data_IF_160650564104
#
_entry.id   IF_160650564104
#
_cell.length_a   1.000
_cell.length_b   1.000
_cell.length_c   1.000
_cell.angle_alpha   90.00
_cell.angle_beta   90.00
_cell.angle_gamma   90.00
#
_symmetry.space_group_name_H-M   'P 1'
#
loop_
_entity.id
_entity.type
_entity.pdbx_description
1 polymer ?
#
# COMPACT_ATOMS: atom_id res chain seq x y z
N UNK A 1 35.76 -21.01 76.91
CA UNK A 1 35.47 -19.52 77.08
C UNK A 1 34.96 -19.03 76.26
N UNK A 2 33.86 -18.95 75.95
CA UNK A 2 32.60 -17.95 76.16
C UNK A 2 32.32 -17.48 75.20
N UNK A 3 30.68 -17.74 74.43
CA UNK A 3 30.21 -17.89 73.38
C UNK A 3 29.47 -16.65 73.66
N UNK A 4 29.47 -15.95 72.35
CA UNK A 4 27.92 -15.02 72.07
C UNK A 4 27.54 -15.20 71.26
N UNK A 5 25.93 -15.63 70.82
CA UNK A 5 26.00 -15.63 69.57
C UNK A 5 25.12 -13.95 69.60
N UNK A 6 25.05 -13.38 68.54
CA UNK A 6 24.37 -12.63 67.50
C UNK A 6 23.12 -12.95 66.77
N UNK A 7 21.91 -12.46 66.86
CA UNK A 7 20.69 -12.87 66.38
C UNK A 7 20.68 -12.03 65.21
N UNK A 8 20.08 -12.92 63.79
CA UNK A 8 20.05 -12.48 62.71
C UNK A 8 18.38 -11.85 62.71
N UNK A 9 18.45 -10.41 62.10
CA UNK A 9 17.62 -9.54 61.68
C UNK A 9 17.40 -9.93 60.41
N UNK A 10 16.14 -10.10 60.15
CA UNK A 10 15.27 -11.11 59.25
C UNK A 10 14.55 -9.10 58.66
N UNK A 11 15.28 -8.41 57.87
CA UNK A 11 14.17 -7.64 57.77
C UNK A 11 13.77 -8.25 56.23
N UNK A 12 12.36 -8.60 56.60
CA UNK A 12 11.10 -8.67 55.35
C UNK A 12 10.92 -7.54 54.07
N UNK A 13 11.23 -6.98 53.77
CA UNK A 13 10.48 -5.64 53.02
C UNK A 13 9.03 -6.23 52.06
N UNK A 14 8.20 -5.88 52.27
CA UNK A 14 7.03 -6.04 51.78
C UNK A 14 6.83 -5.81 50.13
N UNK A 15 6.57 -6.85 49.68
CA UNK A 15 6.50 -6.86 48.25
C UNK A 15 5.50 -5.90 47.91
N UNK A 16 5.23 -4.65 46.92
CA UNK A 16 3.94 -4.03 46.48
C UNK A 16 3.78 -4.50 45.51
N UNK A 17 2.68 -5.82 45.61
CA UNK A 17 2.04 -5.89 44.73
C UNK A 17 1.03 -5.20 44.49
N UNK A 18 1.45 -4.42 43.18
CA UNK A 18 0.18 -3.66 42.41
C UNK A 18 -1.34 -4.14 41.55
N UNK A 19 -2.02 -4.61 42.07
CA UNK A 19 -3.10 -4.85 41.88
C UNK A 19 -3.11 -4.94 40.13
N UNK A 20 -2.88 -5.97 39.28
CA UNK A 20 -3.14 -5.71 38.05
C UNK A 20 -4.62 -5.59 37.89
N UNK A 21 -4.91 -4.38 37.27
CA UNK A 21 -6.05 -3.72 37.14
C UNK A 21 -6.41 -4.79 36.07
N UNK A 22 -7.02 -6.06 35.74
CA UNK A 22 -7.79 -6.42 35.14
C UNK A 22 -9.49 -5.71 34.77
N UNK A 23 -9.01 -4.35 34.19
CA UNK A 23 -10.02 -3.49 33.58
C UNK A 23 -10.96 -3.94 32.78
N UNK A 24 -12.11 -4.61 33.76
CA UNK A 24 -13.27 -5.16 32.90
C UNK A 24 -13.68 -4.42 31.79
N UNK A 25 -13.35 -5.06 30.54
CA UNK A 25 -13.64 -3.97 28.98
C UNK A 25 -15.08 -4.74 28.82
N UNK A 26 -15.97 -3.95 28.88
CA UNK A 26 -17.34 -3.86 28.72
C UNK A 26 -17.14 -3.84 27.10
N UNK A 27 -18.22 -4.59 26.85
CA UNK A 27 -17.95 -4.86 24.87
C UNK A 27 -18.03 -3.32 24.39
N UNK A 28 -16.92 -3.08 23.52
CA UNK A 28 -17.00 -1.94 23.13
C UNK A 28 -17.95 -1.75 21.62
N UNK A 29 -19.51 -1.19 22.36
CA UNK A 29 -20.16 -0.64 21.07
C UNK A 29 -19.20 -0.31 20.38
N UNK A 30 -19.46 -0.52 18.85
CA UNK A 30 -18.62 -0.60 17.61
C UNK A 30 -19.06 1.14 17.08
N UNK A 31 -17.89 2.04 17.17
CA UNK A 31 -17.91 2.93 16.77
C UNK A 31 -19.06 2.92 15.27
N UNK A 32 -20.28 3.80 15.18
CA UNK A 32 -20.64 3.90 14.02
C UNK A 32 -19.63 5.26 12.75
N UNK A 33 -20.29 4.71 11.88
CA UNK A 33 -20.20 5.59 10.75
C UNK A 33 -20.87 7.30 10.55
N UNK A 34 -21.74 6.84 11.23
CA UNK A 34 -22.32 8.45 11.58
C UNK A 34 -21.41 9.08 12.69
N UNK A 35 -21.25 9.11 13.54
CA UNK A 35 -20.57 9.29 14.82
C UNK A 35 -18.51 9.85 14.28
N UNK A 36 -18.12 8.99 13.63
CA UNK A 36 -16.95 9.80 12.94
C UNK A 36 -17.34 9.94 11.79
N UNK A 37 -18.40 10.62 10.67
CA UNK A 37 -18.85 11.66 10.24
C UNK A 37 -18.97 13.07 10.92
N UNK A 38 -19.82 13.26 11.70
CA UNK A 38 -20.10 13.71 13.09
C UNK A 38 -19.02 14.41 13.77
N UNK A 39 -17.56 14.35 13.58
CA UNK A 39 -16.31 14.28 14.27
C UNK A 39 -15.81 15.50 14.06
N UNK A 40 -16.19 16.91 15.00
CA UNK A 40 -15.64 17.52 14.36
C UNK A 40 -14.13 18.54 14.62
N UNK A 41 -13.21 19.01 13.97
CA UNK A 41 -11.66 19.32 14.15
C UNK A 41 -11.72 20.48 15.13
N UNK A 42 -10.62 20.07 16.41
CA UNK A 42 -10.46 21.03 17.54
C UNK A 42 -8.97 21.57 17.08
N UNK A 43 -8.57 22.40 18.36
CA UNK A 43 -7.35 23.14 18.13
C UNK A 43 -6.01 22.16 18.33
N UNK A 44 -6.27 21.01 19.14
CA UNK A 44 -5.33 19.65 18.71
C UNK A 44 -5.75 18.80 17.82
N UNK A 45 -4.86 18.07 17.29
CA UNK A 45 -5.33 16.81 16.85
C UNK A 45 -5.56 15.44 17.88
N UNK A 46 -6.95 14.68 17.69
CA UNK A 46 -7.59 13.98 18.40
C UNK A 46 -7.55 12.73 17.97
N UNK A 47 -7.91 11.80 18.65
CA UNK A 47 -8.11 10.53 18.43
C UNK A 47 -9.17 9.75 18.48
N UNK A 48 -10.30 9.32 17.44
CA UNK A 48 -11.38 8.44 17.82
C UNK A 48 -10.50 6.84 17.80
N UNK A 49 -11.03 5.66 18.49
CA UNK A 49 -10.39 4.51 18.63
C UNK A 49 -11.67 3.99 18.48
N UNK A 50 -11.40 2.81 16.86
CA UNK A 50 -12.95 1.82 16.92
C UNK A 50 -12.18 0.77 17.40
N UNK A 51 -10.73 0.17 17.70
CA UNK A 51 -10.49 -1.51 18.38
C UNK A 51 -9.03 -1.68 17.20
N UNK A 52 -8.68 -2.95 17.64
CA UNK A 52 -7.70 -3.28 17.79
C UNK A 52 -6.59 -2.46 17.32
N UNK A 53 -6.34 -1.86 17.41
CA UNK A 53 -4.91 -0.40 17.28
C UNK A 53 -5.44 0.57 16.18
N UNK A 54 -7.06 0.26 15.73
CA UNK A 54 -7.36 0.78 14.69
C UNK A 54 -7.89 2.32 15.10
N UNK A 55 -7.34 3.51 14.85
CA UNK A 55 -7.80 5.11 15.36
C UNK A 55 -8.36 5.87 13.50
N UNK A 56 -9.32 6.57 14.26
CA UNK A 56 -9.17 7.65 13.41
C UNK A 56 -8.67 9.31 13.66
N UNK A 57 -7.40 9.41 13.30
CA UNK A 57 -6.84 10.48 13.68
C UNK A 57 -7.59 11.85 13.08
N UNK A 58 -8.10 12.99 13.92
CA UNK A 58 -9.02 14.29 13.44
C UNK A 58 -7.98 15.71 13.71
N UNK A 59 -7.17 15.61 12.65
CA UNK A 59 -6.77 16.77 12.76
C UNK A 59 -7.33 18.12 12.61
N UNK A 60 -6.28 19.05 13.32
CA UNK A 60 -7.24 20.79 13.03
C UNK A 60 -7.98 21.28 11.83
N UNK A 61 -6.82 20.92 10.93
CA UNK A 61 -7.11 21.29 9.56
C UNK A 61 -8.40 20.77 8.85
N UNK A 62 -9.51 19.50 9.83
CA UNK A 62 -10.44 18.81 9.64
C UNK A 62 -10.40 18.06 8.90
N UNK A 63 -8.93 17.36 8.63
CA UNK A 63 -8.61 16.44 7.97
C UNK A 63 -8.12 14.92 8.78
N UNK A 64 -9.46 13.54 8.43
CA UNK A 64 -9.35 12.79 9.22
C UNK A 64 -8.64 11.31 8.19
N UNK A 65 -7.62 11.04 9.45
CA UNK A 65 -7.03 10.09 9.04
C UNK A 65 -6.95 8.65 9.67
N UNK A 66 -7.29 7.42 8.57
CA UNK A 66 -7.04 6.38 9.61
C UNK A 66 -5.91 5.71 9.33
N UNK A 67 -5.38 5.44 10.50
CA UNK A 67 -4.09 4.58 11.29
C UNK A 67 -4.36 3.77 12.48
N UNK A 68 -3.34 2.48 12.03
CA UNK A 68 -3.50 1.57 12.98
C UNK A 68 -1.87 1.50 13.54
N UNK A 69 -1.99 1.10 14.92
CA UNK A 69 -1.00 0.96 15.68
C UNK A 69 -0.72 -0.64 15.94
N UNK A 70 0.34 -0.98 15.77
CA UNK A 70 0.95 -2.28 15.92
C UNK A 70 2.12 -2.39 16.38
N UNK A 71 2.90 -3.97 16.73
CA UNK A 71 3.86 -3.92 17.56
C UNK A 71 4.43 -4.91 16.46
N UNK A 72 5.81 -5.15 16.08
CA UNK A 72 6.61 -5.94 15.73
C UNK A 72 8.11 -5.61 16.36
N UNK A 73 8.61 -7.41 16.32
CA UNK A 73 9.72 -6.93 17.20
C UNK A 73 9.84 -6.34 17.89
N UNK A 74 8.75 -6.19 19.37
CA UNK A 74 8.93 -5.91 20.28
C UNK A 74 8.60 -4.00 20.33
N UNK A 75 8.77 -3.39 19.07
CA UNK A 75 9.15 -2.25 18.66
C UNK A 75 7.15 -1.39 18.25
N UNK A 76 7.05 -0.75 18.89
CA UNK A 76 5.70 -0.18 18.94
C UNK A 76 5.80 0.87 17.25
N UNK A 77 5.10 0.89 16.38
CA UNK A 77 4.89 1.36 15.06
C UNK A 77 3.67 1.76 14.29
N UNK A 78 3.36 2.68 13.37
CA UNK A 78 1.97 3.10 13.03
C UNK A 78 2.16 2.87 11.11
N UNK A 79 0.60 2.59 11.33
CA UNK A 79 0.86 2.83 9.63
C UNK A 79 -0.58 3.49 9.60
N UNK A 80 -0.51 4.54 8.04
CA UNK A 80 -1.44 5.01 7.49
C UNK A 80 -2.38 4.06 6.63
N UNK A 81 -3.86 4.12 6.26
CA UNK A 81 -3.97 3.39 5.81
C UNK A 81 -4.57 4.32 4.39
N UNK A 82 -5.23 5.54 4.90
CA UNK A 82 -5.90 6.49 4.15
C UNK A 82 -6.87 8.19 4.78
N UNK A 83 -7.36 8.74 3.67
CA UNK A 83 -8.49 9.55 4.44
C UNK A 83 -9.86 9.18 4.64
N UNK A 84 -10.36 9.55 5.84
CA UNK A 84 -12.52 9.30 5.30
C UNK A 84 -12.55 10.76 4.97
N UNK A 85 -13.63 10.75 4.12
CA UNK A 85 -14.85 9.30 3.77
C UNK A 85 -13.92 8.64 2.85
N UNK A 86 -12.79 9.12 2.07
CA UNK A 86 -12.46 8.12 0.87
C UNK A 86 -12.34 6.41 0.68
N UNK A 87 -11.93 5.94 2.72
CA UNK A 87 -11.73 4.79 3.38
C UNK A 87 -12.93 5.17 3.94
N UNK A 88 -13.61 4.61 4.08
CA UNK A 88 -14.88 3.86 5.02
C UNK A 88 -14.76 2.94 6.25
N UNK A 89 -15.26 3.33 6.95
CA UNK A 89 -15.20 2.26 8.23
C UNK A 89 -14.98 0.62 8.29
N UNK A 90 -15.35 0.34 7.18
CA UNK A 90 -15.49 -1.23 6.96
C UNK A 90 -13.99 -1.24 6.08
N UNK A 91 -13.53 -0.34 4.75
CA UNK A 91 -12.56 -0.81 4.41
C UNK A 91 -11.23 -0.41 4.77
N UNK A 92 -11.03 0.16 6.02
CA UNK A 92 -10.49 0.40 7.08
C UNK A 92 -10.05 -0.71 7.95
N UNK A 93 -11.15 -1.77 8.46
CA UNK A 93 -10.87 -2.73 9.26
C UNK A 93 -10.24 -3.72 8.27
N UNK A 94 -10.70 -3.87 7.00
CA UNK A 94 -10.06 -4.65 5.78
C UNK A 94 -8.86 -4.45 5.70
N UNK A 95 -9.00 -3.29 5.39
CA UNK A 95 -7.03 -2.71 5.33
C UNK A 95 -5.95 -3.34 6.68
N UNK A 96 -6.45 -3.15 7.96
CA UNK A 96 -5.88 -3.06 9.19
C UNK A 96 -5.79 -4.90 9.25
N UNK A 97 -6.55 -5.63 8.94
CA UNK A 97 -6.92 -7.51 9.13
C UNK A 97 -5.08 -7.84 7.64
N UNK A 98 -5.40 -6.66 6.73
CA UNK A 98 -4.49 -7.73 5.58
C UNK A 98 -3.03 -6.71 5.68
N UNK A 99 -3.12 -5.65 6.86
CA UNK A 99 -1.84 -5.53 7.26
C UNK A 99 -1.52 -6.20 8.27
N UNK A 100 -2.08 -6.63 9.06
CA UNK A 100 -2.46 -7.99 10.44
C UNK A 100 -1.64 -9.04 9.85
N UNK A 101 -2.04 -9.40 9.16
CA UNK A 101 -1.31 -11.16 8.25
C UNK A 101 0.21 -10.46 7.50
N UNK A 102 0.78 -9.33 7.34
CA UNK A 102 1.86 -8.98 7.08
C UNK A 102 2.65 -8.87 8.22
N UNK A 103 1.85 -8.32 9.35
CA UNK A 103 2.96 -8.18 11.13
C UNK A 103 2.87 -9.68 11.61
N UNK A 104 1.92 -10.29 11.23
CA UNK A 104 2.57 -11.51 11.29
C UNK A 104 3.62 -12.34 10.67
N UNK A 105 3.47 -12.03 9.58
CA UNK A 105 4.97 -12.91 8.80
C UNK A 105 6.38 -11.97 9.29
N UNK A 106 6.14 -11.14 9.87
CA UNK A 106 7.20 -9.96 10.05
C UNK A 106 7.86 -9.19 9.27
N UNK A 107 6.81 -9.40 8.21
CA UNK A 107 6.96 -7.72 7.20
C UNK A 107 6.10 -6.38 8.05
N UNK A 108 7.29 -5.68 7.77
CA UNK A 108 6.72 -3.77 7.98
C UNK A 108 5.42 -3.56 6.82
N UNK A 109 3.75 -3.49 7.34
CA UNK A 109 3.22 -3.25 6.56
C UNK A 109 3.25 -1.43 5.76
N UNK A 110 3.80 -0.81 6.55
CA UNK A 110 4.52 0.64 5.52
C UNK A 110 5.37 0.21 4.55
N UNK A 111 6.38 -0.38 4.78
CA UNK A 111 7.98 -0.62 4.02
C UNK A 111 7.29 -1.21 2.57
N UNK A 112 6.19 -2.34 3.11
CA UNK A 112 5.24 -3.16 1.94
C UNK A 112 4.53 -2.06 0.70
N UNK A 113 3.97 -1.33 1.46
CA UNK A 113 3.42 -0.10 0.58
C UNK A 113 4.40 0.64 -0.26
N UNK A 114 5.28 1.04 0.52
CA UNK A 114 6.32 1.70 -0.20
C UNK A 114 6.98 0.89 -1.32
N UNK A 115 7.63 -0.39 -1.25
CA UNK A 115 7.68 -1.02 -2.34
C UNK A 115 6.91 -1.72 -3.13
N UNK A 116 5.59 -1.68 -2.70
CA UNK A 116 4.58 -1.96 -4.15
C UNK A 116 4.43 -0.89 -5.03
N UNK A 117 4.44 0.52 -4.50
CA UNK A 117 4.27 2.13 -4.89
C UNK A 117 5.50 2.13 -6.07
N UNK A 118 6.92 1.48 -4.96
CA UNK A 118 8.09 1.53 -6.32
C UNK A 118 7.83 0.86 -7.66
N UNK A 119 7.52 -0.47 -7.03
CA UNK A 119 7.21 -1.47 -8.12
C UNK A 119 5.98 -1.57 -9.21
N UNK A 120 4.75 -0.44 -9.23
CA UNK A 120 4.10 0.05 -9.72
C UNK A 120 4.41 1.34 -10.67
N UNK A 121 5.45 2.27 -9.70
CA UNK A 121 5.78 3.15 -10.94
C UNK A 121 6.69 3.12 -11.95
N UNK A 122 7.62 1.75 -11.57
CA UNK A 122 8.79 1.10 -12.53
C UNK A 122 7.86 0.60 -13.69
N UNK A 123 6.77 -0.26 -13.45
CA UNK A 123 5.71 -1.12 -14.31
C UNK A 123 5.17 0.12 -15.11
N UNK A 124 4.81 1.20 -14.57
CA UNK A 124 4.19 2.29 -15.41
C UNK A 124 5.09 3.11 -16.07
N UNK A 125 6.56 3.19 -16.08
CA UNK A 125 7.50 3.24 -16.77
C UNK A 125 7.65 2.88 -17.88
N UNK A 126 7.69 1.15 -17.66
CA UNK A 126 7.88 0.37 -18.57
C UNK A 126 6.92 0.15 -19.41
N UNK A 127 6.49 0.71 -20.23
CA UNK A 127 5.24 0.97 -21.13
C UNK A 127 5.95 -0.19 -22.06
N UNK A 128 4.96 -0.45 -23.09
CA UNK A 128 5.42 -1.00 -24.18
C UNK A 128 6.32 -0.32 -25.61
N UNK A 129 5.72 0.84 -25.19
CA UNK A 129 6.43 2.27 -26.15
C UNK A 129 8.28 2.42 -25.95
N UNK A 130 8.00 2.59 -24.14
CA UNK A 130 9.39 3.11 -23.89
C UNK A 130 10.56 1.78 -24.37
N UNK A 131 9.95 0.73 -23.93
CA UNK A 131 11.05 -0.38 -24.32
C UNK A 131 11.09 -0.42 -25.46
N UNK A 132 10.46 -0.71 -26.72
CA UNK A 132 9.85 -0.35 -28.48
C UNK A 132 11.42 0.49 -28.78
N UNK A 133 10.69 1.64 -28.21
CA UNK A 133 11.69 3.01 -28.60
C UNK A 133 13.39 2.28 -27.97
N UNK A 134 13.59 1.75 -26.64
CA UNK A 134 14.84 1.80 -26.16
C UNK A 134 15.54 0.71 -27.22
N UNK A 135 14.98 -0.18 -27.22
CA UNK A 135 15.44 -1.44 -27.95
C UNK A 135 15.44 -0.86 -29.47
N UNK A 136 15.12 -0.22 -29.99
CA UNK A 136 15.41 0.30 -31.49
C UNK A 136 16.35 1.42 -31.37
N UNK A 137 16.29 1.73 -30.14
CA UNK A 137 17.59 2.95 -30.04
C UNK A 137 19.21 2.31 -30.03
N UNK A 138 18.87 0.94 -29.71
CA UNK A 138 20.43 0.30 -29.26
C UNK A 138 20.58 -1.14 -30.28
N UNK A 139 19.61 -1.22 -31.40
CA UNK A 139 20.20 -1.70 -32.72
C UNK A 139 21.30 -0.73 -33.71
N UNK A 140 22.18 -1.91 -34.14
CA UNK A 140 23.21 -1.06 -34.58
C UNK A 140 22.38 -1.19 -35.91
N UNK A 141 21.39 -0.41 -36.37
CA UNK A 141 21.14 -0.30 -37.68
C UNK A 141 21.18 1.29 -38.26
N UNK A 142 21.18 1.48 -39.42
CA UNK A 142 21.28 3.03 -39.98
C UNK A 142 19.95 3.66 -39.68
N UNK A 143 20.55 4.96 -39.53
CA UNK A 143 19.11 5.70 -38.71
C UNK A 143 18.09 6.01 -39.39
N UNK A 144 18.24 5.75 -41.17
CA UNK A 144 16.62 5.43 -41.77
C UNK A 144 16.45 4.54 -41.54
N UNK A 145 16.82 3.14 -41.54
CA UNK A 145 15.89 1.95 -40.54
C UNK A 145 15.39 2.17 -39.22
N UNK A 146 16.06 2.88 -38.16
CA UNK A 146 15.29 3.22 -37.16
C UNK A 146 14.12 4.02 -37.22
N UNK A 147 14.38 4.94 -37.77
CA UNK A 147 13.17 6.41 -38.05
C UNK A 147 11.95 5.19 -39.01
N UNK A 148 12.11 4.68 -39.98
CA UNK A 148 10.68 3.21 -40.78
C UNK A 148 10.52 2.62 -39.59
N UNK A 149 10.95 2.45 -38.42
CA UNK A 149 10.75 1.23 -37.53
C UNK A 149 10.15 1.67 -36.75
N UNK A 150 10.25 3.62 -36.12
CA UNK A 150 9.40 4.08 -35.45
C UNK A 150 8.42 4.50 -35.49
N UNK A 151 8.26 4.42 -37.32
CA UNK A 151 6.62 5.13 -37.87
C UNK A 151 6.12 4.19 -37.74
N UNK A 152 6.52 3.15 -38.51
CA UNK A 152 5.95 1.79 -38.51
C UNK A 152 4.79 1.65 -36.74
N UNK A 153 5.87 1.10 -35.79
CA UNK A 153 5.00 1.31 -34.47
C UNK A 153 4.33 2.21 -33.87
N UNK A 154 4.36 3.60 -34.31
CA UNK A 154 3.86 4.75 -33.65
C UNK A 154 2.45 4.83 -34.67
N UNK A 155 2.67 4.21 -36.13
CA UNK A 155 1.16 4.31 -36.92
C UNK A 155 0.49 2.76 -36.30
N UNK A 156 0.99 1.87 -36.33
CA UNK A 156 0.20 0.58 -36.31
C UNK A 156 0.48 0.08 -34.88
N UNK A 157 0.91 0.49 -34.41
CA UNK A 157 1.12 -0.47 -32.91
C UNK A 157 0.74 0.62 -31.28
N UNK A 158 1.57 0.99 -31.25
CA UNK A 158 1.47 2.15 -30.25
C UNK A 158 0.13 2.64 -29.64
N UNK A 159 -0.99 2.90 -30.63
CA UNK A 159 -2.17 3.67 -30.86
C UNK A 159 -2.70 2.31 -29.21
N UNK A 160 -2.98 0.74 -29.77
CA UNK A 160 -3.09 0.22 -29.19
C UNK A 160 -2.68 -0.54 -28.27
N UNK A 161 -1.16 -0.79 -27.59
CA UNK A 161 -0.54 -1.29 -26.89
C UNK A 161 0.58 -0.59 -26.42
N UNK A 162 0.64 1.13 -26.92
CA UNK A 162 2.15 1.48 -26.75
C UNK A 162 1.96 2.10 -24.70
N UNK A 163 0.96 2.41 -24.40
CA UNK A 163 0.56 2.80 -23.03
C UNK A 163 0.39 1.69 -21.83
N UNK A 164 0.51 0.42 -22.25
CA UNK A 164 0.18 -0.96 -21.86
C UNK A 164 1.85 -0.80 -21.34
N UNK A 165 1.41 -1.64 -19.43
CA UNK A 165 3.06 -1.70 -19.00
C UNK A 165 3.79 -3.63 -20.03
N UNK A 166 4.75 -3.14 -20.78
CA UNK A 166 5.35 -4.89 -21.24
C UNK A 166 4.93 -6.06 -20.49
N UNK A 167 4.81 -5.98 -19.49
CA UNK A 167 4.05 -7.23 -18.93
C UNK A 167 2.86 -7.40 -18.54
N UNK A 168 1.66 -6.71 -19.26
CA UNK A 168 0.74 -6.92 -19.65
C UNK A 168 0.58 -7.14 -21.21
N UNK A 169 0.92 -6.96 -21.97
CA UNK A 169 0.85 -7.38 -23.24
C UNK A 169 0.91 -8.72 -23.53
N UNK A 170 -0.14 -9.44 -23.80
CA UNK A 170 -0.95 -10.73 -24.14
C UNK A 170 -0.89 -11.02 -25.76
N UNK A 171 -0.51 -12.17 -26.23
CA UNK A 171 -0.78 -12.61 -27.24
C UNK A 171 -2.29 -12.22 -28.24
N UNK A 172 -3.34 -11.98 -27.62
CA UNK A 172 -4.71 -11.53 -28.09
C UNK A 172 -4.65 -10.17 -28.28
N UNK A 173 -3.33 -9.01 -28.01
CA UNK A 173 -3.36 -7.88 -27.98
C UNK A 173 -2.83 -7.59 -29.74
N UNK A 174 -1.65 -8.41 -29.60
CA UNK A 174 -0.89 -8.94 -31.07
C UNK A 174 -1.28 -9.03 -32.07
N UNK A 175 -2.72 -10.16 -31.80
CA UNK A 175 -3.08 -10.88 -33.26
C UNK A 175 -4.57 -9.73 -33.49
N UNK A 176 -4.81 -8.90 -32.49
CA UNK A 176 -6.22 -7.84 -32.46
C UNK A 176 -5.31 -6.59 -33.90
N UNK A 177 -4.05 -5.78 -33.52
CA UNK A 177 -3.16 -5.20 -34.32
C UNK A 177 -3.01 -6.22 -35.68
N UNK A 178 -2.35 -7.39 -35.66
CA UNK A 178 -2.16 -7.59 -36.99
C UNK A 178 -3.59 -7.89 -37.56
N UNK A 179 -4.67 -8.25 -37.60
CA UNK A 179 -6.39 -8.63 -38.04
C UNK A 179 -6.30 -6.57 -38.65
N UNK A 180 -6.23 -6.08 -38.00
CA UNK A 180 -6.83 -4.74 -38.29
C UNK A 180 -5.58 -4.26 -39.54
N UNK A 181 -4.48 -4.47 -39.34
CA UNK A 181 -3.28 -4.17 -40.29
C UNK A 181 -3.54 -4.72 -41.62
N UNK A 182 -4.29 -6.21 -41.71
CA UNK A 182 -5.02 -6.96 -42.40
C UNK A 182 -5.84 -6.06 -43.38
N UNK A 183 -7.02 -5.55 -42.63
CA UNK A 183 -7.59 -5.20 -43.32
C UNK A 183 -7.38 -3.59 -43.54
N UNK A 184 -6.65 -2.83 -43.01
CA UNK A 184 -6.25 -1.71 -44.01
C UNK A 184 -5.91 -1.71 -45.44
N UNK A 185 -4.61 -2.70 -45.17
CA UNK A 185 -4.29 -3.26 -46.66
C UNK A 185 -5.10 -3.67 -47.47
N UNK A 186 -6.01 -4.33 -47.38
CA UNK A 186 -7.14 -4.94 -48.14
C UNK A 186 -7.80 -4.05 -48.74
N UNK A 187 -8.35 -2.83 -47.94
CA UNK A 187 -9.16 -1.97 -48.35
C UNK A 187 -8.25 -0.98 -49.98
N UNK A 188 -7.12 -1.18 -49.52
CA UNK A 188 -6.21 -0.26 -50.42
C UNK A 188 -5.83 -1.01 -52.17
N UNK A 189 -6.30 -2.19 -52.02
CA UNK A 189 -6.32 -3.43 -53.20
C UNK A 189 -7.74 -3.05 -54.04
N UNK A 190 -8.84 -2.53 -53.01
CA UNK A 190 -10.27 -2.41 -54.06
C UNK A 190 -10.38 -1.05 -54.38
N UNK A 191 -9.47 -0.45 -54.95
CA UNK A 191 -9.89 1.02 -55.75
C UNK A 191 -8.76 1.26 -56.97
N UNK A 192 -8.65 0.12 -57.82
CA UNK A 192 -8.43 -0.01 -59.21
C UNK A 192 -9.45 -0.40 -59.89
#
# INVERSE_FOLDING_TARGET
METTETPANTGVSPENHAPSSTQNRAPRRGISDAALRAAKPNDKPYKIAVGDGLYLEVKPSGSKLWRWKYRLLGKENRCSFGKYPNLTLKEARDAMEAARKLVKKGIHPAQQKQLDRLKAGLEQANTFEAIAREWVALRDWEEITKKRRINMLERVVFPHIGKLPAKQVAPVHVLDILKRADKNNGNSVSQE
#
